data_IF_841097176823
#
_entry.id   IF_841097176823
#
_cell.length_a   1.000
_cell.length_b   1.000
_cell.length_c   1.000
_cell.angle_alpha   90.00
_cell.angle_beta   90.00
_cell.angle_gamma   90.00
#
_symmetry.space_group_name_H-M   'P 1'
#
loop_
_entity.id
_entity.type
_entity.pdbx_description
1 polymer ?
#
# COMPACT_ATOMS: atom_id res chain seq x y z
N UNK A 1 -72.88 -17.49 -11.84
CA UNK A 1 -71.34 -17.27 -11.18
C UNK A 1 -70.57 -17.69 -12.23
N UNK A 2 -69.36 -17.02 -12.62
CA UNK A 2 -68.60 -17.56 -13.45
C UNK A 2 -67.34 -18.45 -12.54
N UNK A 3 -67.54 -17.80 -10.88
CA UNK A 3 -66.46 -18.64 -10.73
C UNK A 3 -66.10 -20.32 -10.46
N UNK A 4 -67.34 -20.58 -10.59
CA UNK A 4 -67.56 -22.26 -10.57
C UNK A 4 -67.61 -22.80 -12.04
N UNK A 5 -67.38 -22.52 -13.13
CA UNK A 5 -66.86 -22.99 -14.32
C UNK A 5 -65.65 -23.31 -14.54
N UNK A 6 -65.13 -24.34 -14.91
CA UNK A 6 -64.33 -24.98 -15.29
C UNK A 6 -63.66 -23.87 -17.05
N UNK A 7 -62.86 -24.34 -16.83
CA UNK A 7 -62.05 -22.99 -18.25
C UNK A 7 -62.48 -23.95 -19.83
N UNK A 8 -63.36 -23.37 -20.62
CA UNK A 8 -63.84 -23.45 -21.62
C UNK A 8 -64.61 -22.34 -22.21
N UNK A 9 -65.33 -22.44 -23.86
CA UNK A 9 -65.85 -21.98 -24.49
C UNK A 9 -67.65 -22.09 -23.79
N UNK A 10 -68.26 -21.18 -23.60
CA UNK A 10 -69.76 -21.48 -22.81
C UNK A 10 -70.57 -20.56 -23.40
N UNK A 11 -71.94 -20.36 -23.74
CA UNK A 11 -73.21 -19.85 -24.27
C UNK A 11 -73.81 -19.16 -23.40
N UNK A 12 -74.27 -18.11 -23.41
CA UNK A 12 -75.05 -17.20 -22.64
C UNK A 12 -76.28 -17.25 -23.73
N UNK A 13 -77.32 -17.57 -23.06
CA UNK A 13 -78.86 -17.61 -24.23
C UNK A 13 -79.66 -16.20 -23.16
N UNK A 14 -79.97 -15.67 -23.81
CA UNK A 14 -81.16 -14.74 -22.56
C UNK A 14 -81.83 -15.14 -24.05
N UNK A 15 -83.54 -15.48 -22.98
CA UNK A 15 -84.66 -15.20 -23.70
C UNK A 15 -85.86 -14.42 -23.08
N UNK A 16 -86.38 -13.35 -23.69
CA UNK A 16 -87.39 -12.59 -23.36
C UNK A 16 -88.61 -13.18 -24.43
N UNK A 17 -89.74 -13.48 -23.58
CA UNK A 17 -91.05 -13.77 -24.82
C UNK A 17 -90.60 -14.99 -25.76
N UNK A 18 -90.43 -14.75 -26.41
CA UNK A 18 -90.11 -15.60 -27.88
C UNK A 18 -88.84 -15.59 -28.73
N UNK A 19 -87.98 -14.28 -28.09
CA UNK A 19 -86.89 -13.90 -28.45
C UNK A 19 -85.83 -14.54 -27.90
N UNK A 20 -84.79 -14.79 -28.51
CA UNK A 20 -83.85 -15.79 -27.78
C UNK A 20 -82.27 -14.76 -28.69
N UNK A 21 -81.08 -14.48 -27.84
CA UNK A 21 -80.02 -13.77 -27.97
C UNK A 21 -79.16 -15.10 -27.24
N UNK A 22 -77.91 -15.37 -27.92
CA UNK A 22 -76.54 -15.68 -27.52
C UNK A 22 -75.38 -15.42 -28.01
N UNK A 23 -74.61 -15.69 -26.76
CA UNK A 23 -73.13 -14.92 -27.05
C UNK A 23 -72.37 -15.75 -26.51
N UNK A 24 -71.22 -16.30 -26.75
CA UNK A 24 -70.59 -16.83 -26.58
C UNK A 24 -69.47 -16.11 -25.58
N UNK A 25 -68.92 -17.18 -24.21
CA UNK A 25 -68.16 -16.66 -23.28
C UNK A 25 -66.88 -17.10 -23.52
N UNK A 26 -65.97 -16.89 -22.96
CA UNK A 26 -64.43 -18.05 -22.42
C UNK A 26 -64.13 -17.80 -21.42
N UNK A 27 -64.13 -18.82 -20.86
CA UNK A 27 -63.68 -19.22 -19.26
C UNK A 27 -62.07 -19.29 -19.32
N UNK A 28 -61.17 -18.67 -19.19
CA UNK A 28 -59.86 -18.42 -19.72
C UNK A 28 -59.14 -19.69 -18.16
N UNK A 29 -58.51 -20.47 -18.74
CA UNK A 29 -57.17 -21.18 -17.70
C UNK A 29 -56.71 -20.14 -17.03
N UNK A 30 -56.59 -20.38 -15.13
CA UNK A 30 -55.77 -19.41 -14.40
C UNK A 30 -54.81 -19.64 -14.30
N UNK A 31 -53.95 -18.58 -14.73
CA UNK A 31 -52.41 -18.84 -15.00
C UNK A 31 -51.71 -19.11 -13.90
N UNK A 32 -51.00 -20.14 -13.34
CA UNK A 32 -49.96 -20.30 -12.48
C UNK A 32 -48.96 -18.92 -12.01
N UNK A 33 -48.91 -18.80 -10.53
CA UNK A 33 -48.26 -17.89 -10.17
C UNK A 33 -46.35 -17.52 -10.73
N UNK A 34 -46.66 -16.50 -11.38
CA UNK A 34 -45.38 -16.57 -12.08
C UNK A 34 -44.67 -15.26 -12.10
N UNK A 35 -43.34 -15.11 -11.58
CA UNK A 35 -43.05 -13.53 -10.45
C UNK A 35 -41.97 -13.13 -11.45
N UNK A 36 -41.94 -12.06 -11.62
CA UNK A 36 -41.37 -11.17 -12.65
C UNK A 36 -41.04 -9.56 -11.97
N UNK A 37 -39.51 -9.55 -11.89
CA UNK A 37 -39.06 -8.46 -11.40
C UNK A 37 -39.03 -7.37 -12.64
N UNK A 38 -39.93 -6.13 -12.10
CA UNK A 38 -40.63 -4.76 -12.71
C UNK A 38 -39.72 -3.81 -12.97
N UNK A 39 -38.93 -3.69 -11.55
CA UNK A 39 -38.10 -2.84 -11.05
C UNK A 39 -36.93 -2.47 -10.76
N UNK A 40 -35.54 -2.16 -10.70
CA UNK A 40 -34.64 -2.35 -9.47
C UNK A 40 -34.33 -1.43 -9.68
N UNK A 41 -34.11 -0.87 -8.22
CA UNK A 41 -33.89 0.88 -7.90
C UNK A 41 -32.73 0.99 -7.12
N UNK A 42 -31.79 1.57 -6.99
CA UNK A 42 -30.49 1.53 -6.72
C UNK A 42 -29.61 2.64 -6.95
N UNK A 43 -29.16 3.38 -6.12
CA UNK A 43 -27.66 4.44 -6.73
C UNK A 43 -26.87 4.09 -7.88
N UNK A 44 -27.02 5.03 -9.13
CA UNK A 44 -25.75 4.57 -10.19
C UNK A 44 -23.94 4.22 -9.39
N UNK A 45 -23.71 4.48 -8.85
CA UNK A 45 -22.16 4.16 -7.72
C UNK A 45 -22.67 4.15 -6.55
N UNK A 46 -21.85 3.66 -5.44
CA UNK A 46 -21.58 3.35 -4.14
C UNK A 46 -20.13 3.88 -3.69
N UNK A 47 -19.37 4.49 -2.72
CA UNK A 47 -18.00 4.50 -2.35
C UNK A 47 -17.58 3.41 -1.76
N UNK A 48 -16.39 3.02 -1.68
CA UNK A 48 -15.63 1.86 -0.91
C UNK A 48 -16.02 2.14 0.41
N UNK A 49 -16.34 0.91 1.29
CA UNK A 49 -16.51 1.12 2.39
C UNK A 49 -18.15 1.65 2.68
N UNK A 50 -18.64 2.50 1.89
CA UNK A 50 -20.23 2.57 1.97
C UNK A 50 -21.28 1.88 1.73
N UNK A 51 -22.20 1.94 2.34
CA UNK A 51 -23.56 1.13 2.19
C UNK A 51 -24.85 1.24 0.65
N UNK A 52 -24.18 0.20 0.08
CA UNK A 52 -25.30 0.38 -0.96
C UNK A 52 -27.15 0.05 -0.55
N UNK A 53 -27.73 0.88 -0.79
CA UNK A 53 -28.92 0.47 -0.84
C UNK A 53 -29.97 0.07 -2.08
N UNK A 54 -30.53 -1.43 -2.15
CA UNK A 54 -31.23 -1.83 -2.79
C UNK A 54 -32.58 -1.58 -2.78
N UNK A 55 -33.50 -1.35 -3.90
CA UNK A 55 -35.00 -1.83 -3.48
C UNK A 55 -35.28 -2.50 -5.09
N UNK A 56 -36.43 -3.93 -5.24
CA UNK A 56 -36.75 -4.27 -6.00
C UNK A 56 -37.77 -4.21 -5.82
N UNK A 57 -38.75 -4.07 -7.20
CA UNK A 57 -40.43 -4.28 -7.32
C UNK A 57 -40.61 -5.83 -8.10
N UNK A 58 -41.15 -6.52 -7.30
CA UNK A 58 -41.64 -8.05 -8.21
C UNK A 58 -43.16 -7.89 -7.87
N UNK A 59 -43.73 -8.48 -8.85
CA UNK A 59 -44.83 -8.65 -9.69
C UNK A 59 -45.20 -9.98 -9.78
N UNK A 60 -46.07 -10.76 -9.40
CA UNK A 60 -46.66 -11.67 -9.61
C UNK A 60 -47.64 -11.68 -11.11
N UNK A 61 -47.44 -12.03 -12.13
CA UNK A 61 -47.79 -11.85 -13.35
C UNK A 61 -48.89 -12.81 -13.49
N UNK A 62 -48.90 -14.21 -12.85
CA UNK A 62 -50.27 -15.29 -13.06
C UNK A 62 -51.55 -14.49 -12.12
N UNK A 63 -52.27 -15.61 -12.16
CA UNK A 63 -53.21 -15.16 -11.49
C UNK A 63 -53.58 -15.77 -10.55
N UNK A 64 -53.22 -17.40 -9.91
CA UNK A 64 -52.95 -17.58 -8.89
C UNK A 64 -51.93 -16.97 -7.29
N UNK A 65 -51.92 -17.34 -6.53
CA UNK A 65 -51.29 -16.25 -5.63
C UNK A 65 -49.96 -17.63 -5.22
N UNK A 66 -48.89 -16.80 -5.02
CA UNK A 66 -47.76 -17.66 -4.82
C UNK A 66 -46.88 -17.60 -4.11
N UNK A 67 -45.49 -17.70 -3.54
CA UNK A 67 -44.68 -17.57 -2.51
C UNK A 67 -43.20 -17.60 -3.82
N UNK A 68 -42.58 -16.52 -3.43
CA UNK A 68 -41.70 -16.39 -4.21
C UNK A 68 -40.33 -15.91 -3.48
N UNK A 69 -39.12 -16.94 -3.02
CA UNK A 69 -37.48 -15.93 -2.89
C UNK A 69 -36.57 -14.67 -3.92
N UNK A 70 -36.56 -14.09 -3.76
CA UNK A 70 -35.98 -13.09 -4.48
C UNK A 70 -34.65 -13.14 -4.01
N UNK A 71 -33.81 -13.13 -5.05
CA UNK A 71 -31.98 -13.52 -4.69
C UNK A 71 -31.75 -12.07 -5.20
N UNK A 72 -30.95 -11.26 -4.30
CA UNK A 72 -30.72 -9.95 -4.88
C UNK A 72 -28.75 -10.05 -4.67
N UNK A 73 -28.38 -10.08 -5.57
CA UNK A 73 -27.02 -9.89 -5.91
C UNK A 73 -26.29 -8.63 -6.28
N UNK A 74 -25.45 -8.30 -5.59
CA UNK A 74 -24.06 -7.21 -5.98
C UNK A 74 -22.79 -7.84 -6.46
N UNK A 75 -22.23 -7.90 -7.54
CA UNK A 75 -20.50 -8.55 -7.80
C UNK A 75 -20.74 -10.10 -8.08
N UNK A 76 -19.39 -10.43 -7.56
CA UNK A 76 -19.30 -12.23 -7.07
C UNK A 76 -20.03 -12.21 -5.68
N UNK A 77 -19.91 -11.74 -4.61
CA UNK A 77 -19.46 -11.96 -3.54
C UNK A 77 -21.19 -11.72 -2.41
N UNK A 78 -21.28 -10.72 -2.88
CA UNK A 78 -22.73 -9.59 -2.09
C UNK A 78 -24.12 -10.33 -2.28
N UNK A 79 -24.34 -10.88 -1.46
CA UNK A 79 -25.63 -11.57 -1.93
C UNK A 79 -26.90 -11.87 -0.99
N UNK A 80 -28.10 -11.13 -1.29
CA UNK A 80 -29.14 -11.33 0.14
C UNK A 80 -30.38 -11.62 -0.45
N UNK A 81 -31.27 -12.50 0.18
CA UNK A 81 -32.78 -13.24 -0.34
C UNK A 81 -33.58 -12.70 0.61
N UNK A 82 -34.73 -12.54 -0.05
CA UNK A 82 -36.46 -11.65 0.34
C UNK A 82 -37.61 -12.97 -0.18
N UNK A 83 -38.15 -13.14 0.70
CA UNK A 83 -39.23 -13.89 0.48
C UNK A 83 -40.35 -12.93 0.54
N UNK A 84 -41.46 -13.09 -0.81
CA UNK A 84 -42.57 -12.56 -0.33
C UNK A 84 -43.74 -13.09 -1.14
N UNK A 85 -45.36 -13.20 -0.73
CA UNK A 85 -46.36 -14.14 -0.69
C UNK A 85 -46.86 -13.10 -1.32
N UNK A 86 -47.19 -13.26 -2.95
CA UNK A 86 -48.67 -12.33 -3.49
C UNK A 86 -49.41 -12.81 -4.25
N UNK A 87 -50.70 -12.37 -4.11
CA UNK A 87 -51.90 -12.77 -5.11
C UNK A 87 -51.73 -12.72 -6.28
N UNK A 88 -52.77 -12.78 -7.42
CA UNK A 88 -52.70 -13.00 -8.76
C UNK A 88 -52.38 -11.14 -9.12
N UNK A 89 -51.44 -10.89 -10.57
CA UNK A 89 -51.49 -9.54 -10.34
C UNK A 89 -50.87 -8.94 -9.35
N UNK A 90 -50.83 -8.92 -8.03
CA UNK A 90 -50.49 -7.74 -7.44
C UNK A 90 -48.44 -7.98 -7.33
N UNK A 91 -48.27 -6.92 -6.59
CA UNK A 91 -46.83 -6.60 -6.73
C UNK A 91 -46.07 -5.70 -5.32
N UNK A 92 -45.29 -6.15 -4.80
CA UNK A 92 -44.54 -5.91 -3.47
C UNK A 92 -42.84 -5.47 -3.93
N UNK A 93 -42.96 -4.26 -3.52
CA UNK A 93 -41.17 -3.96 -3.44
C UNK A 93 -40.56 -4.67 -1.74
N UNK A 94 -39.04 -5.28 -2.43
CA UNK A 94 -38.32 -5.59 -1.16
C UNK A 94 -36.92 -4.81 -1.09
N UNK A 95 -36.57 -4.64 -0.40
CA UNK A 95 -35.36 -3.90 -0.48
C UNK A 95 -34.05 -4.95 0.67
N UNK A 96 -32.73 -4.25 0.33
CA UNK A 96 -32.10 -4.46 0.89
C UNK A 96 -31.03 -3.49 1.00
N UNK A 97 -29.94 -3.56 2.06
CA UNK A 97 -28.82 -3.00 2.44
C UNK A 97 -27.45 -3.92 2.02
N UNK A 98 -26.51 -3.79 1.51
CA UNK A 98 -25.27 -4.48 1.52
C UNK A 98 -24.12 -3.20 2.36
N UNK A 99 -23.96 -3.72 3.92
CA UNK A 99 -23.09 -2.75 4.56
C UNK A 99 -21.68 -2.73 4.17
N UNK A 100 -21.04 -1.95 4.27
CA UNK A 100 -19.72 -2.05 4.18
C UNK A 100 -18.70 -2.46 2.72
N UNK A 101 -19.33 -1.92 1.71
CA UNK A 101 -18.94 -2.70 0.35
C UNK A 101 -17.33 -2.50 -0.01
N UNK A 102 -17.00 -3.16 0.27
CA UNK A 102 -15.24 -3.25 -0.29
C UNK A 102 -14.96 -3.97 -1.46
N UNK A 103 -14.55 -3.76 -2.48
CA UNK A 103 -14.41 -4.27 -3.70
C UNK A 103 -13.50 -3.67 -4.33
N UNK A 104 -13.36 -4.14 -5.35
CA UNK A 104 -11.96 -3.55 -6.49
C UNK A 104 -13.34 -2.18 -7.51
N UNK A 105 -13.00 -1.27 -7.74
CA UNK A 105 -13.54 -0.33 -8.28
C UNK A 105 -14.14 -0.36 -9.70
N UNK A 106 -14.86 0.24 -9.97
CA UNK A 106 -15.63 0.04 -11.47
C UNK A 106 -17.13 -0.58 -11.46
N UNK A 107 -17.36 -1.02 -12.19
CA UNK A 107 -19.01 -1.33 -12.65
C UNK A 107 -19.24 -3.12 -12.11
N UNK A 108 -20.06 -2.78 -11.50
CA UNK A 108 -20.11 -4.31 -10.85
C UNK A 108 -22.24 -4.63 -11.24
N UNK A 109 -22.40 -6.02 -11.44
CA UNK A 109 -23.38 -6.67 -11.73
C UNK A 109 -24.37 -6.28 -10.83
N UNK A 110 -25.64 -5.80 -10.41
CA UNK A 110 -26.32 -5.66 -9.32
C UNK A 110 -27.80 -7.00 -9.97
N UNK A 111 -27.73 -7.94 -9.53
CA UNK A 111 -28.76 -9.08 -9.92
C UNK A 111 -29.81 -9.16 -9.63
N UNK A 112 -31.28 -9.24 -9.78
CA UNK A 112 -32.48 -9.19 -9.15
C UNK A 112 -32.83 -10.80 -9.36
N UNK A 113 -33.02 -11.89 -8.85
CA UNK A 113 -33.33 -12.96 -9.27
C UNK A 113 -34.47 -13.32 -8.97
N UNK A 114 -35.78 -14.20 -9.46
CA UNK A 114 -36.70 -14.85 -8.86
C UNK A 114 -36.72 -16.37 -9.73
N UNK A 115 -37.63 -17.08 -9.37
CA UNK A 115 -37.54 -18.56 -9.91
C UNK A 115 -37.35 -18.61 -11.54
N UNK A 116 -38.17 -17.53 -11.97
CA UNK A 116 -39.20 -17.46 -13.14
C UNK A 116 -38.50 -16.39 -14.05
N UNK A 117 -37.77 -14.90 -13.58
CA UNK A 117 -36.64 -14.12 -14.18
C UNK A 117 -35.59 -13.89 -13.57
N UNK A 118 -34.62 -13.26 -14.35
CA UNK A 118 -33.55 -12.43 -13.47
C UNK A 118 -33.62 -11.11 -14.24
N UNK A 119 -33.34 -10.22 -13.73
CA UNK A 119 -32.86 -8.74 -14.38
C UNK A 119 -31.82 -7.95 -13.37
N UNK A 120 -30.72 -7.25 -14.85
CA UNK A 120 -29.86 -6.81 -13.84
C UNK A 120 -29.52 -5.32 -14.60
N UNK A 121 -28.75 -4.25 -13.50
CA UNK A 121 -28.25 -3.48 -14.06
C UNK A 121 -26.90 -3.51 -13.61
N UNK A 122 -25.92 -2.67 -14.01
CA UNK A 122 -24.84 -2.37 -13.32
C UNK A 122 -24.60 -0.79 -12.47
N UNK A 123 -23.80 -1.15 -11.31
CA UNK A 123 -23.72 -0.08 -10.44
C UNK A 123 -21.94 0.20 -10.30
N UNK A 124 -21.65 1.42 -10.62
CA UNK A 124 -20.46 1.46 -10.04
C UNK A 124 -19.61 1.59 -8.21
N UNK A 125 -18.57 1.38 -8.29
CA UNK A 125 -17.96 1.18 -7.01
C UNK A 125 -16.73 2.17 -7.36
N UNK A 126 -16.90 3.41 -6.41
CA UNK A 126 -16.04 4.56 -6.89
C UNK A 126 -14.49 4.13 -5.43
N UNK A 127 -13.80 3.71 -5.70
CA UNK A 127 -12.74 2.70 -4.90
C UNK A 127 -11.55 4.50 -4.76
N UNK A 128 -11.05 4.33 -3.25
CA UNK A 128 -10.19 5.38 -3.24
C UNK A 128 -8.63 5.23 -3.80
N UNK A 129 -8.12 4.20 -3.54
CA UNK A 129 -7.11 3.42 -4.64
C UNK A 129 -7.20 3.97 -5.80
N UNK A 130 -6.00 4.76 -6.27
CA UNK A 130 -6.23 5.23 -7.87
C UNK A 130 -6.07 3.80 -9.05
N UNK A 131 -5.49 2.69 -8.53
CA UNK A 131 -5.34 1.61 -9.25
C UNK A 131 -6.72 0.93 -9.16
N UNK A 132 -8.08 1.28 -8.10
CA UNK A 132 -8.99 0.98 -8.24
C UNK A 132 -9.26 -0.50 -7.33
N UNK A 133 -8.02 -0.51 -6.74
CA UNK A 133 -8.31 -2.23 -6.19
C UNK A 133 -7.02 -1.79 -4.84
N UNK A 134 -7.14 -2.57 -3.63
CA UNK A 134 -5.79 -2.23 -2.45
C UNK A 134 -5.33 -3.38 -2.76
N UNK A 135 -5.35 -4.65 -3.68
CA UNK A 135 -4.09 -5.65 -2.91
C UNK A 135 -3.41 -5.14 -5.14
N UNK A 136 -2.32 -5.32 -4.51
CA UNK A 136 -1.57 -4.90 -6.07
C UNK A 136 -0.88 -6.11 -6.30
N UNK A 137 -0.69 -6.54 -7.72
CA UNK A 137 0.24 -7.26 -8.19
C UNK A 137 1.74 -6.88 -8.17
N UNK A 138 2.72 -7.08 -7.47
CA UNK A 138 4.10 -6.97 -7.74
C UNK A 138 4.76 -7.96 -8.11
N UNK A 139 5.41 -7.72 -8.90
CA UNK A 139 6.63 -8.59 -9.61
C UNK A 139 7.92 -7.95 -9.71
N UNK A 140 8.49 -8.60 -9.23
CA UNK A 140 10.13 -8.01 -8.46
C UNK A 140 11.49 -8.84 -9.55
N UNK A 141 11.74 -8.06 -10.67
CA UNK A 141 12.98 -8.12 -11.16
C UNK A 141 13.92 -8.15 -10.69
N UNK A 142 14.43 -9.31 -9.84
CA UNK A 142 16.12 -9.34 -8.91
C UNK A 142 17.04 -9.91 -9.81
N UNK A 143 16.78 -10.68 -11.05
CA UNK A 143 17.88 -11.30 -11.66
C UNK A 143 19.21 -11.09 -12.38
N UNK A 144 19.36 -9.05 -11.86
CA UNK A 144 20.48 -9.04 -12.09
C UNK A 144 21.22 -8.92 -10.56
N UNK A 145 20.41 -9.29 -9.68
CA UNK A 145 21.01 -8.86 -8.43
C UNK A 145 22.10 -10.14 -7.89
N UNK A 146 22.99 -9.93 -7.23
CA UNK A 146 24.22 -11.55 -7.44
C UNK A 146 23.82 -12.05 -5.83
N UNK A 147 22.68 -11.29 -5.06
CA UNK A 147 22.28 -11.81 -3.62
C UNK A 147 21.14 -11.67 -3.26
N UNK A 148 20.37 -12.65 -2.50
CA UNK A 148 18.98 -12.48 -2.33
C UNK A 148 18.29 -11.53 -1.62
N UNK A 149 17.27 -10.73 -2.26
CA UNK A 149 16.52 -9.51 -1.71
C UNK A 149 15.24 -10.01 -1.31
N UNK A 150 14.61 -10.81 -1.68
CA UNK A 150 13.24 -11.17 -1.20
C UNK A 150 12.95 -10.75 0.34
N UNK A 151 13.58 -10.61 1.25
CA UNK A 151 13.05 -10.13 2.18
C UNK A 151 13.40 -8.88 2.61
N UNK A 152 14.47 -7.81 1.68
CA UNK A 152 14.30 -6.73 1.46
C UNK A 152 13.07 -5.95 1.22
N UNK A 153 12.90 -6.61 -0.53
CA UNK A 153 11.08 -6.67 -0.62
C UNK A 153 10.10 -6.75 0.02
N UNK A 154 9.75 -7.66 0.66
CA UNK A 154 9.30 -7.64 1.34
C UNK A 154 8.92 -7.01 2.85
N UNK A 155 10.05 -6.39 3.27
CA UNK A 155 10.10 -5.66 4.92
C UNK A 155 9.53 -4.19 4.18
N UNK A 156 9.63 -3.64 3.08
CA UNK A 156 9.76 -2.53 2.24
C UNK A 156 8.28 -2.47 1.95
N UNK A 157 7.79 -3.78 1.12
CA UNK A 157 6.12 -3.99 0.54
C UNK A 157 5.39 -3.57 2.09
N UNK A 158 6.26 -4.22 3.16
CA UNK A 158 4.99 -4.41 4.34
C UNK A 158 5.17 -3.28 5.02
N UNK A 159 6.46 -2.24 5.16
CA UNK A 159 5.94 -0.88 5.41
C UNK A 159 4.77 -0.38 5.07
N UNK A 160 4.63 -0.34 3.67
CA UNK A 160 3.27 0.76 3.11
C UNK A 160 2.27 -0.11 3.71
N UNK A 161 1.91 -1.94 3.53
CA UNK A 161 0.86 -1.98 4.10
C UNK A 161 0.50 -2.03 6.02
N UNK A 162 1.14 -1.44 6.46
CA UNK A 162 1.67 -1.15 8.24
C UNK A 162 0.49 0.61 8.03
N UNK A 163 1.17 0.98 7.02
CA UNK A 163 1.01 2.71 7.56
C UNK A 163 0.37 3.26 6.13
N UNK A 164 -0.37 2.32 5.41
CA UNK A 164 -1.45 3.01 4.32
C UNK A 164 -2.42 4.22 4.26
N UNK A 165 -2.97 3.93 5.23
CA UNK A 165 -4.01 4.65 5.37
C UNK A 165 -4.01 5.87 6.13
N UNK A 166 -2.90 5.62 6.75
CA UNK A 166 -1.84 6.91 7.30
C UNK A 166 -1.63 7.85 6.28
N UNK A 167 -0.79 7.15 5.35
CA UNK A 167 0.14 8.02 4.67
C UNK A 167 -0.49 8.31 3.07
N UNK A 168 -1.47 7.40 2.41
CA UNK A 168 -2.05 7.21 1.32
C UNK A 168 -3.31 7.56 1.60
N UNK A 169 -4.30 7.68 2.69
CA UNK A 169 -5.42 7.68 2.96
C UNK A 169 -6.36 6.55 2.46
N UNK A 170 -5.83 5.42 2.11
CA UNK A 170 -6.64 4.23 1.38
C UNK A 170 -5.43 2.96 2.06
N UNK A 171 -6.11 1.98 2.46
CA UNK A 171 -5.54 0.70 2.36
C UNK A 171 -4.60 -0.26 1.42
N UNK A 172 -3.25 -0.53 1.12
CA UNK A 172 -3.03 -1.50 0.14
C UNK A 172 -1.94 -2.49 0.61
N UNK A 173 -1.76 -3.34 -0.08
CA UNK A 173 -1.03 -4.78 0.05
C UNK A 173 -0.36 -5.06 -1.48
N UNK A 174 0.16 -6.17 -1.33
CA UNK A 174 1.36 -6.18 -2.53
C UNK A 174 1.45 -7.85 -2.08
N UNK A 175 0.62 -8.42 -3.71
CA UNK A 175 1.02 -9.50 -3.88
C UNK A 175 2.00 -10.25 -5.17
N UNK A 176 3.18 -11.21 -4.13
CA UNK A 176 3.94 -11.35 -5.72
C UNK A 176 3.59 -12.45 -6.67
N UNK A 177 3.43 -11.77 -7.86
CA UNK A 177 2.96 -12.12 -8.73
C UNK A 177 4.67 -13.11 -9.64
N UNK A 178 4.64 -13.75 -10.42
CA UNK A 178 5.88 -14.55 -11.01
C UNK A 178 5.77 -13.92 -12.61
N UNK A 179 5.17 -12.96 -13.03
CA UNK A 179 4.77 -12.95 -14.55
C UNK A 179 4.56 -11.18 -14.44
N UNK A 180 5.39 -10.39 -15.32
CA UNK A 180 5.29 -8.89 -15.17
C UNK A 180 4.08 -8.53 -15.78
N UNK A 181 3.53 -9.53 -16.78
CA UNK A 181 2.30 -9.43 -16.92
C UNK A 181 0.86 -9.13 -16.08
N UNK A 182 1.08 -9.67 -15.34
CA UNK A 182 0.33 -9.79 -13.97
C UNK A 182 0.45 -9.07 -13.19
N UNK A 183 1.37 -7.66 -12.79
CA UNK A 183 2.03 -6.83 -12.53
C UNK A 183 1.23 -5.58 -12.51
N UNK A 184 0.76 -4.77 -11.73
CA UNK A 184 0.52 -3.34 -11.11
C UNK A 184 1.71 -2.88 -10.93
N UNK A 185 2.55 -3.54 -10.12
CA UNK A 185 3.66 -2.89 -9.69
C UNK A 185 5.09 -3.77 -10.33
N UNK A 186 6.29 -3.47 -10.78
CA UNK A 186 7.16 -3.80 -11.30
C UNK A 186 8.25 -3.24 -10.40
N UNK A 187 9.00 -4.17 -9.36
CA UNK A 187 10.21 -3.26 -9.16
C UNK A 187 10.95 -4.23 -9.16
N UNK A 188 12.25 -3.05 -10.06
CA UNK A 188 13.25 -3.91 -10.94
C UNK A 188 14.44 -3.43 -9.93
N UNK A 189 15.61 -4.25 -10.40
CA UNK A 189 17.00 -3.73 -9.51
C UNK A 189 17.92 -3.80 -10.86
N UNK A 190 18.55 -2.46 -11.21
CA UNK A 190 19.55 -2.05 -12.11
C UNK A 190 19.94 -0.97 -11.56
N UNK A 191 21.18 -0.52 -12.32
CA UNK A 191 22.15 0.47 -12.32
C UNK A 191 20.99 2.02 -12.88
N UNK A 192 21.07 2.72 -11.83
CA UNK A 192 20.11 4.01 -12.26
C UNK A 192 21.10 5.25 -11.95
N UNK A 193 21.23 5.38 -13.49
CA UNK A 193 22.48 6.20 -14.28
C UNK A 193 21.57 8.26 -14.41
N UNK A 194 20.10 7.92 -14.13
CA UNK A 194 19.59 9.22 -14.05
C UNK A 194 18.29 8.69 -13.44
N UNK A 195 17.47 9.63 -13.06
CA UNK A 195 16.07 9.89 -13.01
C UNK A 195 15.54 11.39 -12.77
N UNK A 196 14.33 11.33 -13.91
CA UNK A 196 13.98 12.56 -14.24
C UNK A 196 14.72 13.60 -14.98
N UNK A 197 15.26 14.91 -14.89
CA UNK A 197 15.43 15.88 -15.78
C UNK A 197 16.79 16.37 -14.97
N UNK A 198 17.16 15.66 -14.45
CA UNK A 198 18.65 16.05 -13.07
C UNK A 198 19.72 15.52 -13.93
N UNK A 199 20.93 16.34 -13.49
CA UNK A 199 21.84 16.30 -14.43
C UNK A 199 22.86 14.97 -14.16
N UNK A 200 24.17 14.84 -14.72
CA UNK A 200 25.28 13.64 -14.56
C UNK A 200 25.50 13.41 -13.35
N UNK A 201 25.93 14.67 -12.57
CA UNK A 201 27.15 14.82 -11.74
C UNK A 201 26.20 14.34 -10.18
N UNK A 202 24.62 13.82 -9.93
CA UNK A 202 24.22 13.53 -8.49
C UNK A 202 24.50 11.96 -8.67
N UNK A 203 24.48 11.01 -7.65
CA UNK A 203 24.25 9.79 -6.95
C UNK A 203 22.70 9.65 -6.92
N UNK A 204 22.24 8.84 -7.93
CA UNK A 204 21.13 8.19 -7.53
C UNK A 204 21.02 6.67 -6.84
N UNK A 205 19.98 6.41 -6.28
CA UNK A 205 19.61 5.15 -5.60
C UNK A 205 18.41 4.40 -5.99
N UNK A 206 17.77 5.43 -6.45
CA UNK A 206 16.52 5.06 -7.10
C UNK A 206 15.33 5.55 -7.91
N UNK A 207 15.03 5.55 -8.49
CA UNK A 207 13.96 6.12 -9.75
C UNK A 207 12.36 5.42 -10.25
N UNK A 208 11.21 5.85 -9.92
CA UNK A 208 10.28 5.76 -10.08
C UNK A 208 8.95 6.30 -10.79
N UNK A 209 7.83 5.89 -11.47
CA UNK A 209 7.25 6.36 -12.30
C UNK A 209 6.17 7.20 -11.10
N UNK A 210 5.87 8.35 -11.12
CA UNK A 210 5.04 9.08 -10.31
C UNK A 210 3.29 9.10 -10.62
N UNK A 211 2.91 8.39 -9.73
CA UNK A 211 1.69 8.38 -9.70
C UNK A 211 0.87 10.09 -9.61
N UNK A 212 -0.09 10.35 -10.46
CA UNK A 212 -0.33 11.43 -10.76
C UNK A 212 -2.18 11.59 -10.40
N UNK A 213 -2.64 11.43 -11.67
CA UNK A 213 -4.19 10.60 -11.93
C UNK A 213 -4.48 9.18 -11.65
N UNK A 214 -4.23 9.02 -13.16
CA UNK A 214 -4.07 7.31 -13.30
C UNK A 214 -2.84 6.73 -13.36
N UNK A 215 -3.00 5.27 -12.68
CA UNK A 215 -1.53 4.52 -13.04
C UNK A 215 -1.36 3.87 -14.23
N UNK A 216 0.03 4.14 -14.71
CA UNK A 216 0.66 3.78 -15.93
C UNK A 216 1.12 1.85 -15.92
N UNK A 217 -0.38 1.23 -15.78
CA UNK A 217 -0.11 -0.52 -15.48
C UNK A 217 0.92 -0.81 -16.28
N UNK A 218 2.11 -2.04 -16.28
CA UNK A 218 2.37 -1.68 -14.63
C UNK A 218 3.44 -0.25 -14.59
N UNK A 219 3.10 0.42 -13.15
CA UNK A 219 3.83 1.03 -12.56
C UNK A 219 5.36 0.89 -12.20
N UNK A 220 6.72 1.13 -12.89
CA UNK A 220 7.77 0.82 -12.19
C UNK A 220 8.59 1.66 -11.36
N UNK A 221 9.33 0.72 -10.30
CA UNK A 221 9.90 1.28 -9.27
C UNK A 221 11.28 0.74 -9.45
N UNK A 222 12.58 1.54 -9.99
CA UNK A 222 13.96 0.89 -10.17
C UNK A 222 14.92 1.39 -8.89
N UNK A 223 15.45 0.30 -8.51
CA UNK A 223 16.46 0.72 -7.47
C UNK A 223 17.94 -0.02 -7.64
N UNK A 224 18.93 0.49 -7.54
CA UNK A 224 20.36 0.60 -7.95
C UNK A 224 21.09 -0.74 -7.00
N UNK A 225 21.31 -2.05 -7.82
CA UNK A 225 21.31 -3.08 -6.94
C UNK A 225 22.75 -2.91 -6.21
N UNK A 226 23.51 -2.03 -6.05
CA UNK A 226 24.85 -2.26 -5.69
C UNK A 226 25.02 -1.18 -4.30
N UNK A 227 23.56 -0.44 -3.84
CA UNK A 227 23.49 -0.30 -2.66
C UNK A 227 23.30 -0.99 -1.74
N UNK A 228 23.80 -1.10 -0.16
CA UNK A 228 24.00 -2.11 1.04
C UNK A 228 21.79 -2.31 1.22
N UNK A 229 21.89 -3.72 1.78
CA UNK A 229 20.21 -3.73 2.03
C UNK A 229 19.64 -2.88 3.00
N UNK A 230 20.03 -1.67 3.85
CA UNK A 230 19.05 -0.65 4.28
C UNK A 230 19.08 -0.23 3.59
N UNK A 231 20.03 0.70 2.49
CA UNK A 231 19.44 2.00 2.02
C UNK A 231 18.67 0.92 0.69
N UNK A 232 18.67 -0.22 0.30
CA UNK A 232 17.79 -0.42 -0.68
C UNK A 232 16.24 -0.79 0.19
N UNK A 233 16.23 -1.31 1.18
CA UNK A 233 14.81 -0.98 1.86
C UNK A 233 14.49 0.40 1.88
N UNK A 234 14.81 1.46 2.41
CA UNK A 234 14.78 2.69 2.14
C UNK A 234 14.27 3.38 0.72
N UNK A 235 15.17 2.60 -0.13
CA UNK A 235 14.84 3.37 -1.29
C UNK A 235 13.66 2.45 -1.84
N UNK A 236 13.83 1.45 -1.72
CA UNK A 236 12.06 0.84 -2.23
C UNK A 236 11.16 1.34 -1.45
N UNK A 237 11.04 1.71 -0.41
CA UNK A 237 10.26 2.72 0.01
C UNK A 237 9.37 3.56 -0.54
N UNK A 238 10.49 4.16 -0.50
CA UNK A 238 10.70 5.83 -1.22
C UNK A 238 10.31 5.80 -2.58
N UNK A 239 10.26 4.69 -3.51
CA UNK A 239 10.52 4.39 -4.97
C UNK A 239 8.68 3.79 -4.64
N UNK A 240 8.30 3.47 -3.68
CA UNK A 240 7.24 2.97 -3.72
C UNK A 240 5.84 4.22 -3.69
N UNK A 241 6.37 5.08 -2.61
CA UNK A 241 5.37 6.21 -2.13
C UNK A 241 5.35 6.75 -3.36
N UNK A 242 6.39 7.10 -4.14
CA UNK A 242 5.37 7.75 -6.05
C UNK A 242 5.18 6.64 -6.44
N UNK A 243 5.04 5.64 -6.62
CA UNK A 243 4.02 4.48 -7.67
C UNK A 243 2.72 4.67 -6.76
N UNK A 244 2.78 5.40 -5.86
CA UNK A 244 1.26 5.13 -4.76
C UNK A 244 0.69 6.87 -4.70
N UNK A 245 1.74 7.92 -5.39
CA UNK A 245 1.25 9.11 -5.43
C UNK A 245 1.64 10.00 -4.48
N UNK A 246 2.61 9.66 -3.63
CA UNK A 246 3.77 11.02 -3.23
C UNK A 246 4.95 11.32 -3.48
N UNK A 247 4.58 12.75 -3.43
CA UNK A 247 6.15 13.32 -4.36
C UNK A 247 7.36 13.85 -3.18
N UNK A 248 8.34 14.24 -3.22
CA UNK A 248 9.38 14.27 -2.68
C UNK A 248 8.89 15.02 -1.51
N UNK A 249 9.14 15.35 0.09
CA UNK A 249 8.94 15.78 1.24
C UNK A 249 7.77 15.55 2.07
N UNK A 250 6.64 14.95 1.59
CA UNK A 250 5.51 14.40 1.71
C UNK A 250 5.52 13.73 2.84
N UNK A 251 5.04 13.42 3.91
CA UNK A 251 4.66 12.25 4.74
C UNK A 251 5.06 10.70 3.98
N UNK A 252 5.45 10.04 4.80
CA UNK A 252 6.69 9.99 5.90
C UNK A 252 8.38 11.02 5.17
N UNK A 253 7.80 12.44 5.49
CA UNK A 253 8.85 13.10 5.08
C UNK A 253 10.68 12.49 5.12
N UNK A 254 11.06 12.02 5.90
CA UNK A 254 12.37 11.41 6.11
C UNK A 254 12.24 10.60 4.72
N UNK A 255 11.36 9.19 5.21
CA UNK A 255 11.51 8.53 3.52
C UNK A 255 11.29 9.13 2.22
N UNK A 256 10.15 9.89 2.28
CA UNK A 256 10.07 10.82 0.96
C UNK A 256 11.00 12.18 0.85
N UNK A 257 12.12 12.24 1.37
CA UNK A 257 12.59 13.33 1.04
C UNK A 257 13.63 13.04 -0.47
N UNK A 258 13.76 14.63 -1.27
CA UNK A 258 14.36 14.00 -2.06
C UNK A 258 16.39 13.23 -2.25
N UNK A 259 16.49 14.08 -0.87
CA UNK A 259 17.82 13.63 -1.12
C UNK A 259 18.01 12.41 0.84
N UNK A 260 18.36 11.54 0.53
CA UNK A 260 18.91 11.01 1.35
C UNK A 260 19.88 11.19 2.20
N UNK A 261 19.76 11.00 3.79
CA UNK A 261 20.78 11.57 4.42
C UNK A 261 21.00 10.92 5.81
N UNK A 262 21.75 10.84 6.59
CA UNK A 262 21.93 9.85 7.66
C UNK A 262 20.51 10.25 8.45
N UNK A 263 20.11 11.55 8.97
CA UNK A 263 19.10 11.56 9.74
C UNK A 263 17.62 10.82 8.82
N UNK A 264 17.62 10.83 7.65
CA UNK A 264 16.28 10.13 6.88
C UNK A 264 15.96 9.00 7.30
N UNK A 265 17.18 8.33 7.96
CA UNK A 265 17.36 6.73 7.80
C UNK A 265 16.88 6.76 9.49
N UNK A 266 15.74 5.86 10.15
CA UNK A 266 15.48 5.62 11.62
C UNK A 266 14.64 4.23 11.82
N UNK A 267 15.63 3.40 12.34
CA UNK A 267 16.90 3.62 13.24
C UNK A 267 18.22 3.87 11.92
N UNK A 268 19.27 4.78 11.89
CA UNK A 268 20.29 4.60 11.23
C UNK A 268 21.07 3.21 11.93
N UNK A 269 21.38 2.59 10.80
CA UNK A 269 21.85 1.02 10.98
C UNK A 269 23.34 1.50 10.99
N UNK A 270 23.83 0.94 11.77
CA UNK A 270 25.77 0.81 11.70
C UNK A 270 26.48 -0.32 12.07
N UNK A 271 27.15 -0.74 10.98
CA UNK A 271 27.92 -1.76 10.92
C UNK A 271 29.31 -0.97 12.13
N UNK A 272 29.55 -1.74 13.09
CA UNK A 272 30.95 -1.51 13.85
C UNK A 272 31.79 -2.33 13.63
N UNK A 273 33.21 -2.26 12.63
CA UNK A 273 33.96 -3.55 12.56
C UNK A 273 35.29 -2.67 13.58
N UNK A 274 36.31 -3.71 13.74
CA UNK A 274 37.82 -3.80 13.46
C UNK A 274 38.07 -3.96 12.22
N UNK A 275 39.33 -4.00 12.15
CA UNK A 275 40.26 -4.62 10.67
C UNK A 275 40.32 -5.73 10.74
N UNK A 276 40.81 -6.56 11.59
CA UNK A 276 41.05 -7.63 12.21
C UNK A 276 39.87 -8.48 12.46
N UNK A 277 38.67 -8.22 12.86
CA UNK A 277 37.09 -8.77 13.49
C UNK A 277 36.08 -7.62 14.44
N UNK A 278 35.92 -8.31 14.83
CA UNK A 278 34.85 -7.59 15.86
C UNK A 278 35.63 -6.79 16.85
N UNK A 279 35.09 -5.27 17.39
CA UNK A 279 35.16 -4.46 18.14
C UNK A 279 35.77 -4.82 19.45
N UNK A 280 36.35 -4.16 20.33
CA UNK A 280 36.58 -4.77 21.86
C UNK A 280 35.38 -3.84 22.57
N UNK A 281 34.57 -4.03 23.05
CA UNK A 281 33.34 -3.81 24.28
C UNK A 281 33.64 -2.10 24.60
N UNK A 282 34.90 -2.17 25.52
CA UNK A 282 35.59 -0.26 25.28
C UNK A 282 35.11 0.55 23.91
N UNK A 283 35.35 -0.02 22.62
CA UNK A 283 35.37 0.86 21.64
C UNK A 283 34.33 0.70 21.14
N UNK A 284 33.31 -0.15 21.40
CA UNK A 284 31.47 -0.15 21.40
C UNK A 284 30.94 0.77 22.17
N UNK A 285 31.07 1.21 22.96
CA UNK A 285 30.78 1.66 24.80
C UNK A 285 31.03 3.07 24.02
N UNK A 286 31.90 3.45 23.49
CA UNK A 286 32.20 4.62 23.17
C UNK A 286 31.78 5.32 21.93
N UNK A 287 31.71 4.59 20.81
CA UNK A 287 30.83 4.54 19.81
C UNK A 287 29.56 4.79 20.12
N UNK A 288 28.75 3.78 20.90
CA UNK A 288 27.00 4.42 21.39
C UNK A 288 26.88 5.74 22.26
N UNK A 289 28.18 5.68 22.94
CA UNK A 289 27.72 6.83 23.73
C UNK A 289 27.42 8.02 22.93
N UNK A 290 28.68 8.20 21.90
CA UNK A 290 28.74 9.49 20.70
C UNK A 290 27.20 9.77 20.23
N UNK A 291 26.59 7.98 19.62
CA UNK A 291 25.34 8.19 18.90
C UNK A 291 24.29 8.73 20.04
N UNK A 292 24.20 8.51 20.87
CA UNK A 292 23.84 8.57 21.86
C UNK A 292 23.46 10.04 22.64
N UNK A 293 24.65 10.15 22.29
CA UNK A 293 24.57 12.24 22.48
C UNK A 293 23.46 12.78 21.31
N UNK A 294 23.72 12.09 19.86
CA UNK A 294 22.58 12.75 19.15
C UNK A 294 21.01 12.20 18.95
N UNK A 295 20.60 11.12 20.28
CA UNK A 295 19.40 10.58 19.82
C UNK A 295 19.07 11.30 20.82
N UNK A 296 19.42 12.12 21.91
CA UNK A 296 19.01 12.59 23.30
C UNK A 296 18.93 14.34 22.71
N UNK A 297 19.28 14.47 21.36
CA UNK A 297 19.01 15.87 20.97
C UNK A 297 17.23 15.98 20.35
N UNK A 298 16.66 17.36 20.52
CA UNK A 298 15.55 17.98 19.62
C UNK A 298 16.14 18.89 18.20
N UNK A 299 17.19 18.73 18.26
CA UNK A 299 17.57 19.88 17.30
C UNK A 299 18.55 19.20 15.85
N UNK A 300 18.28 17.80 15.37
CA UNK A 300 18.44 16.86 14.70
C UNK A 300 17.94 17.59 13.01
N UNK A 301 18.81 17.96 11.92
CA UNK A 301 18.53 18.04 10.84
C UNK A 301 17.28 17.28 10.23
N UNK A 302 16.17 17.35 9.55
CA UNK A 302 15.71 16.52 9.06
C UNK A 302 15.31 15.16 9.69
N UNK A 303 14.57 15.69 10.95
CA UNK A 303 14.39 14.74 12.18
C UNK A 303 13.77 15.08 13.06
N UNK A 304 12.74 14.72 13.65
CA UNK A 304 11.96 14.88 14.70
C UNK A 304 12.68 14.20 15.76
N UNK A 305 13.36 13.34 15.61
CA UNK A 305 14.39 12.18 16.74
C UNK A 305 14.97 11.10 15.89
N UNK A 306 16.06 11.48 16.48
CA UNK A 306 17.26 10.42 15.59
C UNK A 306 17.17 8.85 16.70
N UNK A 307 17.60 7.93 16.30
CA UNK A 307 17.61 6.66 16.75
C UNK A 307 18.45 6.23 15.68
N UNK A 308 19.31 4.95 16.34
CA UNK A 308 20.19 4.09 15.66
C UNK A 308 20.28 2.78 16.27
N UNK A 309 20.64 1.71 15.61
CA UNK A 309 21.07 0.40 16.32
C UNK A 309 22.25 -0.08 15.47
N UNK A 310 22.99 -1.05 16.04
CA UNK A 310 24.45 -1.58 15.47
C UNK A 310 23.16 -3.12 14.92
N UNK A 311 24.12 -3.32 13.78
CA UNK A 311 24.18 -4.61 12.15
C UNK A 311 24.77 -5.57 12.66
N UNK A 312 25.23 -6.51 12.22
CA UNK A 312 26.36 -7.39 12.24
C UNK A 312 27.18 -7.39 10.84
N UNK A 313 26.51 -6.78 9.58
CA UNK A 313 27.23 -6.42 8.45
C UNK A 313 27.06 -5.11 8.09
N UNK A 314 28.49 -4.71 6.65
CA UNK A 314 28.21 -3.79 5.74
C UNK A 314 26.96 -3.78 5.45
N UNK A 315 26.34 -4.69 4.63
CA UNK A 315 25.21 -5.04 3.84
C UNK A 315 24.04 -4.81 4.56
N UNK A 316 23.75 -5.03 6.04
CA UNK A 316 22.68 -4.57 6.56
C UNK A 316 22.82 -3.02 7.29
N UNK A 317 23.82 -2.22 6.73
CA UNK A 317 24.24 -0.92 7.15
C UNK A 317 24.01 0.28 6.41
N UNK A 318 23.83 1.72 6.73
CA UNK A 318 23.68 2.44 6.10
C UNK A 318 25.25 3.22 6.29
N UNK A 319 25.59 2.75 7.54
CA UNK A 319 26.85 3.36 7.46
C UNK A 319 27.86 2.54 8.09
N UNK A 320 29.26 2.39 7.79
CA UNK A 320 30.28 1.66 8.82
C UNK A 320 31.14 2.54 9.27
N UNK A 321 31.05 2.09 10.67
CA UNK A 321 32.56 2.70 11.40
C UNK A 321 33.22 1.48 11.37
N UNK A 322 34.73 1.60 10.86
CA UNK A 322 36.09 0.94 10.77
C UNK A 322 36.83 1.26 12.05
N UNK A 323 37.31 0.42 13.39
CA UNK A 323 38.19 1.29 14.14
C UNK A 323 39.72 0.00 13.03
N UNK A 324 40.71 1.18 13.30
CA UNK A 324 41.87 0.52 12.37
C UNK A 324 43.28 1.22 13.65
N UNK A 325 43.74 0.22 14.49
CA UNK A 325 44.74 0.39 15.27
C UNK A 325 46.08 0.44 14.46
N UNK A 326 46.32 0.18 13.36
CA UNK A 326 47.13 0.24 12.20
C UNK A 326 47.76 1.76 11.77
N UNK A 327 46.20 2.37 11.05
CA UNK A 327 46.23 3.65 10.59
C UNK A 327 46.88 3.51 9.28
N UNK A 328 46.16 3.51 7.99
CA UNK A 328 46.90 3.29 6.65
C UNK A 328 45.71 4.21 5.43
N UNK A 329 44.65 4.61 5.79
CA UNK A 329 43.43 4.99 5.08
C UNK A 329 43.71 6.45 5.24
N UNK A 330 43.52 7.25 6.62
CA UNK A 330 43.26 8.29 6.73
C UNK A 330 44.07 9.71 7.01
N UNK A 331 45.07 9.27 7.92
CA UNK A 331 46.30 9.87 8.59
C UNK A 331 47.21 9.00 8.58
N UNK A 332 48.23 9.75 7.86
CA UNK A 332 49.62 8.74 7.33
C UNK A 332 50.20 9.37 9.24
N UNK A 333 50.00 10.42 9.88
CA UNK A 333 50.88 10.61 10.98
C UNK A 333 49.95 10.92 12.19
N UNK A 334 50.14 10.37 13.48
CA UNK A 334 49.47 11.14 15.14
C UNK A 334 47.65 10.75 15.12
N UNK A 335 47.25 10.01 14.30
CA UNK A 335 45.54 9.32 14.65
C UNK A 335 44.75 10.38 14.49
N UNK A 336 43.50 9.72 14.15
CA UNK A 336 42.38 10.40 13.87
C UNK A 336 41.05 9.78 13.38
N UNK A 337 40.39 10.84 12.61
CA UNK A 337 39.10 9.83 11.82
C UNK A 337 38.93 10.38 10.45
N UNK A 338 38.44 10.48 9.79
CA UNK A 338 37.89 10.65 8.51
C UNK A 338 36.49 9.58 7.78
N UNK A 339 36.04 10.05 6.72
CA UNK A 339 35.21 9.45 6.14
C UNK A 339 35.57 8.66 4.88
N UNK A 340 35.56 7.71 4.32
CA UNK A 340 35.73 7.33 2.77
C UNK A 340 34.17 6.15 2.32
N UNK A 341 34.40 6.16 1.16
CA UNK A 341 33.56 4.95 0.45
C UNK A 341 33.17 3.86 1.40
N UNK A 342 32.43 3.53 1.31
CA UNK A 342 31.87 2.06 2.62
C UNK A 342 31.94 0.96 0.92
N UNK A 343 31.94 0.20 1.76
CA UNK A 343 31.18 -1.35 0.71
C UNK A 343 30.62 -1.77 0.01
N UNK A 344 29.77 -0.63 0.07
CA UNK A 344 27.81 -0.46 -1.10
C UNK A 344 27.89 0.81 -1.24
N UNK A 345 27.65 0.64 -2.91
CA UNK A 345 27.61 2.17 -3.60
C UNK A 345 26.45 3.13 -2.64
N UNK A 346 26.85 4.43 -2.46
CA UNK A 346 26.33 5.15 -1.98
C UNK A 346 26.93 5.31 -0.14
N UNK A 347 27.05 3.77 0.38
CA UNK A 347 27.64 3.66 1.84
C UNK A 347 28.77 4.41 2.34
N UNK A 348 28.92 4.97 3.53
CA UNK A 348 29.92 5.66 3.99
C UNK A 348 30.46 4.69 4.65
N UNK A 349 31.66 4.72 4.90
CA UNK A 349 32.90 4.11 6.18
C UNK A 349 33.66 5.29 6.90
N UNK A 350 33.06 5.32 8.05
CA UNK A 350 33.84 6.47 9.06
C UNK A 350 35.16 5.54 9.90
N UNK A 351 36.12 5.64 9.38
CA UNK A 351 37.89 5.14 9.67
C UNK A 351 37.98 6.06 10.85
N UNK A 352 38.24 5.43 12.07
CA UNK A 352 38.93 5.77 13.33
C UNK A 352 40.48 5.09 13.55
N UNK A 353 41.62 6.01 12.87
CA UNK A 353 43.04 5.09 13.07
C UNK A 353 43.94 6.03 13.92
N UNK A 354 44.47 4.49 14.79
CA UNK A 354 45.52 4.94 15.52
C UNK A 354 45.09 6.11 16.71
N UNK A 355 43.86 5.66 17.58
CA UNK A 355 43.24 6.23 18.41
C UNK A 355 43.14 5.62 19.78
N UNK A 356 43.54 6.50 20.44
CA UNK A 356 43.52 5.72 22.13
C UNK A 356 41.91 5.61 22.28
N UNK A 357 41.12 4.66 22.96
CA UNK A 357 40.02 4.47 23.32
C UNK A 357 39.04 5.41 23.51
N UNK A 358 39.57 6.77 24.92
CA UNK A 358 39.19 7.89 25.47
C UNK A 358 38.50 8.97 24.24
N UNK A 359 39.21 8.90 23.49
CA UNK A 359 38.79 10.12 21.88
C UNK A 359 38.01 9.26 20.89
N UNK A 360 37.33 8.09 21.21
CA UNK A 360 36.49 7.13 20.16
C UNK A 360 35.80 8.50 20.25
N UNK A 361 34.55 7.89 20.87
CA UNK A 361 33.22 9.01 20.94
C UNK A 361 33.39 10.27 20.24
N UNK A 362 34.24 11.06 20.64
CA UNK A 362 34.52 12.30 20.33
C UNK A 362 34.88 12.85 18.83
N UNK A 363 35.43 11.68 18.55
CA UNK A 363 35.77 11.10 16.60
C UNK A 363 34.68 10.96 16.05
N UNK A 364 33.89 10.18 16.53
CA UNK A 364 32.30 8.97 15.83
C UNK A 364 31.75 11.07 15.71
N UNK A 365 31.40 11.80 16.97
CA UNK A 365 30.92 12.67 17.53
C UNK A 365 30.66 13.75 15.90
N UNK A 366 32.43 14.21 16.09
CA UNK A 366 32.59 15.25 15.01
C UNK A 366 32.53 14.43 13.63
N UNK A 367 32.62 13.22 13.03
CA UNK A 367 32.35 13.05 12.02
C UNK A 367 31.15 12.91 11.77
N UNK A 368 29.82 13.13 12.51
CA UNK A 368 28.17 12.78 12.56
C UNK A 368 28.05 13.86 12.23
N UNK A 369 28.67 15.12 13.12
CA UNK A 369 27.83 16.32 13.31
C UNK A 369 27.48 17.27 12.64
N UNK A 370 28.32 17.28 11.45
CA UNK A 370 28.26 18.07 10.05
C UNK A 370 26.74 17.81 9.29
N UNK A 371 26.21 16.34 9.40
CA UNK A 371 25.39 15.74 8.93
C UNK A 371 23.68 15.32 9.67
N UNK A 372 24.37 15.61 10.90
CA UNK A 372 23.22 15.46 11.61
C UNK A 372 22.42 16.89 12.59
N UNK A 373 23.08 18.02 12.57
CA UNK A 373 23.27 19.38 13.10
C UNK A 373 23.67 20.53 11.93
N UNK A 374 22.54 21.14 12.57
CA UNK A 374 22.54 22.46 11.58
C UNK A 374 23.52 23.35 12.05
N UNK A 375 23.95 23.67 13.25
CA UNK A 375 25.11 24.35 13.87
C UNK A 375 25.90 23.06 14.80
N UNK A 376 26.81 22.84 14.24
CA UNK A 376 27.93 22.28 15.09
C UNK A 376 28.43 22.90 16.52
N UNK A 377 28.53 22.18 17.24
CA UNK A 377 28.88 22.93 18.45
C UNK A 377 30.38 22.54 18.72
N UNK A 378 30.80 23.67 19.35
CA UNK A 378 32.10 24.24 19.43
C UNK A 378 33.54 23.48 20.20
N UNK A 379 32.77 21.83 20.96
CA UNK A 379 33.74 21.03 21.59
C UNK A 379 33.82 20.40 20.42
N UNK A 380 32.73 20.14 19.20
CA UNK A 380 33.29 19.25 18.17
C UNK A 380 33.78 20.26 17.71
N UNK A 381 35.22 20.27 17.16
CA UNK A 381 36.00 20.87 16.65
C UNK A 381 37.42 20.52 16.23
N UNK A 382 38.00 20.57 15.54
CA UNK A 382 39.11 20.32 15.11
C UNK A 382 40.37 20.81 15.80
N UNK A 383 40.08 21.93 16.10
CA UNK A 383 41.18 22.73 17.94
C UNK A 383 40.84 22.31 19.27
N UNK A 384 39.57 21.50 18.96
CA UNK A 384 39.09 20.90 20.90
C UNK A 384 40.57 20.23 21.35
N UNK A 385 40.84 20.13 22.37
CA UNK A 385 42.27 19.86 23.18
C UNK A 385 42.10 18.60 23.34
N UNK A 386 43.17 17.72 23.63
CA UNK A 386 43.16 15.96 24.09
C UNK A 386 42.25 15.92 25.11
N UNK A 387 42.25 16.97 26.10
CA UNK A 387 41.14 16.63 27.23
C UNK A 387 40.27 16.58 27.52
N UNK A 388 39.27 17.77 26.38
CA UNK A 388 38.22 17.89 25.77
C UNK A 388 37.48 17.40 25.29
N UNK A 389 38.51 16.18 24.74
CA UNK A 389 37.79 15.19 23.42
C UNK A 389 37.42 13.99 24.32
N UNK A 390 38.19 13.23 25.51
CA UNK A 390 38.65 12.82 26.18
C UNK A 390 37.33 12.86 27.48
N UNK A 391 36.95 14.18 27.58
CA UNK A 391 35.52 13.98 28.16
C UNK A 391 34.01 14.07 27.77
N UNK A 392 33.99 14.26 26.11
CA UNK A 392 33.10 13.99 25.45
C UNK A 392 32.64 13.03 25.37
N UNK A 393 31.11 12.58 25.38
CA UNK A 393 30.54 13.97 25.72
C UNK A 393 29.17 13.87 26.91
N UNK A 394 30.11 13.34 28.29
CA UNK A 394 29.26 13.59 28.97
C UNK A 394 29.21 15.41 29.83
#
# INVERSE_FOLDING_TARGET
DAAALDPGEYDLTVTVGGATATRSIVVEEARAATFAVSAIDAPDSVEYGGDLSVAATVRNVGDWAGTQTVRIRYGAGASANRTVALDGGAERRVSVTFADVRRDGGAHPLVVTTANRTRERAVALSHPSPYGETTLGLYVDDAAVDRNVSGVAAAATGYWERNDERYLGYPVAYERVSDESRADVVLRFDRVERCGVEGNDTRYFGCADLLVDEPRTPMTATVDRRVSDADMNATIIHELGHVQGLEHGEEPAGLMNATSTLATHRPLKIHLRDDDGAVTGPVEDEVAAALDYFAGREDIVGSDRFAWEFVDSARDAHVQITYDERGEVCITDGGGSCTVDGEYYGQQDVRLEELDEEVVAWHVGWSFASALLEEVPPELSRETDRREREAWPE
#
